data_IF_294538999292
#
_entry.id   IF_294538999292
#
_cell.length_a   1.000
_cell.length_b   1.000
_cell.length_c   1.000
_cell.angle_alpha   90.00
_cell.angle_beta   90.00
_cell.angle_gamma   90.00
#
_symmetry.space_group_name_H-M   'P 1'
#
loop_
_entity.id
_entity.type
_entity.pdbx_description
1 polymer ?
#
# COMPACT_ATOMS: atom_id res chain seq x y z
N UNK A 1 12.35 10.20 32.26
CA UNK A 1 11.76 11.04 30.99
C UNK A 1 10.32 11.91 31.44
N UNK A 2 10.70 13.12 31.12
CA UNK A 2 9.76 14.07 31.38
C UNK A 2 8.39 14.10 30.81
N UNK A 3 7.34 14.67 30.79
CA UNK A 3 6.03 14.92 30.04
C UNK A 3 6.32 15.49 28.64
N UNK A 4 7.35 16.49 29.02
CA UNK A 4 7.78 17.25 27.71
C UNK A 4 8.76 16.41 26.68
N UNK A 5 8.92 15.22 27.12
CA UNK A 5 9.84 14.68 25.89
C UNK A 5 9.36 13.64 25.32
N UNK A 6 8.19 13.16 26.17
CA UNK A 6 6.83 12.36 25.95
C UNK A 6 6.59 12.89 24.83
N UNK A 7 6.01 14.39 24.64
CA UNK A 7 5.35 14.89 23.44
C UNK A 7 6.20 15.30 22.61
N UNK A 8 7.41 15.45 22.82
CA UNK A 8 8.13 16.12 21.43
C UNK A 8 8.52 14.17 20.77
N UNK A 9 8.49 13.18 21.49
CA UNK A 9 8.88 11.95 20.77
C UNK A 9 7.63 11.52 19.97
N UNK A 10 6.31 11.92 20.36
CA UNK A 10 5.06 11.30 19.62
C UNK A 10 5.10 12.55 18.67
N UNK A 11 5.29 13.74 18.68
CA UNK A 11 4.87 14.68 17.79
C UNK A 11 6.32 14.04 16.23
N UNK A 12 7.47 14.52 16.66
CA UNK A 12 8.64 13.63 15.88
C UNK A 12 8.68 12.23 15.20
N UNK A 13 7.52 11.48 15.74
CA UNK A 13 6.82 10.32 15.12
C UNK A 13 5.98 10.52 14.33
N UNK A 14 4.69 11.60 14.38
CA UNK A 14 4.05 11.71 13.49
C UNK A 14 4.65 12.46 12.34
N UNK A 15 5.58 13.58 12.67
CA UNK A 15 6.18 14.13 11.56
C UNK A 15 6.77 13.33 10.79
N UNK A 16 7.45 12.07 11.05
CA UNK A 16 8.08 10.81 10.12
C UNK A 16 6.72 10.52 9.51
N UNK A 17 5.85 9.93 10.37
CA UNK A 17 4.54 9.48 9.49
C UNK A 17 4.31 10.56 8.14
N UNK A 18 4.00 11.28 8.83
CA UNK A 18 3.41 12.29 7.40
C UNK A 18 4.25 12.84 6.34
N UNK A 19 5.84 12.67 6.48
CA UNK A 19 7.15 12.98 5.67
C UNK A 19 6.75 11.92 4.54
N UNK A 20 6.96 10.66 5.41
CA UNK A 20 7.02 9.48 4.56
C UNK A 20 5.41 9.33 3.78
N UNK A 21 4.65 9.60 4.24
CA UNK A 21 3.34 9.28 3.25
C UNK A 21 3.40 10.18 2.44
N UNK A 22 4.09 11.62 2.12
CA UNK A 22 4.12 12.61 1.20
C UNK A 22 5.18 12.37 0.14
N UNK A 23 6.47 11.26 1.06
CA UNK A 23 7.82 10.72 -0.30
C UNK A 23 6.59 9.80 -0.89
N UNK A 24 5.85 8.85 0.10
CA UNK A 24 5.33 7.76 -1.20
C UNK A 24 3.95 8.53 -2.35
N UNK A 25 2.98 9.23 -1.84
CA UNK A 25 2.27 10.04 -2.57
C UNK A 25 2.99 10.73 -3.69
N UNK A 26 4.11 11.39 -3.53
CA UNK A 26 5.10 11.90 -4.55
C UNK A 26 5.32 11.49 -5.68
N UNK A 27 5.77 9.51 -5.48
CA UNK A 27 6.61 8.76 -6.13
C UNK A 27 5.32 8.27 -6.51
N UNK A 28 3.92 8.15 -6.21
CA UNK A 28 2.85 7.76 -7.13
C UNK A 28 2.42 8.60 -8.26
N UNK A 29 2.69 10.01 -7.68
CA UNK A 29 2.28 10.86 -8.97
C UNK A 29 3.59 10.83 -10.16
N UNK A 30 4.60 10.70 -9.55
CA UNK A 30 5.37 10.59 -11.12
C UNK A 30 5.36 8.64 -11.52
N UNK A 31 4.63 7.73 -10.60
CA UNK A 31 4.53 6.40 -11.25
C UNK A 31 3.62 6.52 -12.69
N UNK A 32 2.27 7.15 -11.98
CA UNK A 32 0.72 7.74 -12.59
C UNK A 32 0.65 8.64 -13.66
N UNK A 33 1.68 9.14 -13.73
CA UNK A 33 1.15 11.07 -14.49
C UNK A 33 1.85 10.90 -15.66
N UNK A 34 1.07 11.25 -16.58
CA UNK A 34 1.93 11.85 -18.01
C UNK A 34 2.37 12.76 -17.94
N UNK A 35 2.67 14.04 -16.92
CA UNK A 35 3.34 14.92 -17.13
C UNK A 35 4.82 14.80 -17.07
N UNK A 36 5.69 13.96 -16.87
CA UNK A 36 6.26 13.69 -16.43
C UNK A 36 7.71 13.93 -18.07
N UNK A 37 8.55 14.76 -17.62
CA UNK A 37 9.26 15.65 -18.35
C UNK A 37 10.03 14.78 -19.06
N UNK A 38 11.14 13.42 -19.10
CA UNK A 38 11.09 12.84 -19.58
C UNK A 38 10.44 11.22 -19.21
N UNK A 39 10.62 10.04 -20.56
CA UNK A 39 9.78 9.09 -20.37
C UNK A 39 10.66 7.93 -19.47
N UNK A 40 11.82 8.34 -18.74
CA UNK A 40 13.08 7.71 -18.43
C UNK A 40 12.64 7.90 -17.05
N UNK A 41 12.27 8.52 -16.34
CA UNK A 41 11.95 9.34 -15.11
C UNK A 41 10.83 8.65 -14.45
N UNK A 42 9.56 8.30 -15.47
CA UNK A 42 8.38 7.30 -14.98
C UNK A 42 8.67 5.81 -14.89
N UNK A 43 10.26 5.53 -15.88
CA UNK A 43 10.19 4.05 -15.69
C UNK A 43 10.76 3.58 -14.31
N UNK A 44 11.45 4.70 -13.92
CA UNK A 44 12.69 4.93 -12.55
C UNK A 44 11.69 4.72 -11.63
N UNK A 45 10.51 5.53 -11.37
CA UNK A 45 9.54 5.44 -10.43
C UNK A 45 8.67 4.56 -10.23
N UNK A 46 8.29 3.95 -11.57
CA UNK A 46 7.19 2.79 -11.63
C UNK A 46 8.75 1.84 -11.58
N UNK A 47 9.65 1.12 -11.11
CA UNK A 47 10.81 0.21 -10.63
C UNK A 47 10.54 0.57 -9.16
N UNK A 48 10.92 1.85 -8.70
CA UNK A 48 10.88 1.64 -7.20
C UNK A 48 9.46 1.41 -6.70
N UNK A 49 8.11 2.22 -7.34
CA UNK A 49 7.27 0.96 -6.73
C UNK A 49 7.13 0.07 -7.08
N UNK A 50 7.68 -0.87 -8.07
CA UNK A 50 7.64 -2.45 -7.73
C UNK A 50 8.18 -2.72 -6.83
N UNK A 51 9.68 -2.23 -6.26
CA UNK A 51 10.41 -2.71 -5.41
C UNK A 51 9.41 -2.79 -4.18
N UNK A 52 9.13 -1.45 -3.93
CA UNK A 52 8.28 -1.54 -2.75
C UNK A 52 6.72 -2.08 -2.84
N UNK A 53 6.31 -2.28 -3.33
CA UNK A 53 4.95 -3.55 -3.40
C UNK A 53 5.93 -5.12 -3.47
N UNK A 54 7.12 -5.20 -3.94
CA UNK A 54 7.63 -6.65 -3.46
C UNK A 54 8.05 -6.29 -1.97
N UNK A 55 8.41 -5.62 -1.13
CA UNK A 55 8.97 -5.10 0.01
C UNK A 55 7.47 -5.25 1.03
N UNK A 56 6.59 -4.63 0.47
CA UNK A 56 5.25 -5.04 1.18
C UNK A 56 4.86 -5.90 1.42
N UNK A 57 4.80 -6.76 0.17
CA UNK A 57 4.21 -8.34 0.12
C UNK A 57 5.57 -9.08 1.23
N UNK A 58 6.39 -9.11 1.28
CA UNK A 58 7.67 -10.14 2.25
C UNK A 58 7.48 -9.56 3.25
N UNK A 59 6.77 -8.08 3.67
CA UNK A 59 6.82 -7.67 5.27
C UNK A 59 5.22 -8.85 5.71
N UNK A 60 4.27 -8.12 4.75
CA UNK A 60 3.26 -9.25 5.26
C UNK A 60 3.17 -10.34 5.17
N UNK A 61 3.60 -10.83 4.33
CA UNK A 61 4.02 -12.51 4.46
C UNK A 61 5.23 -12.93 5.63
N UNK A 62 5.78 -12.22 6.35
CA UNK A 62 6.71 -12.10 7.36
C UNK A 62 5.90 -12.48 8.51
N UNK A 63 4.98 -10.85 8.72
CA UNK A 63 4.11 -11.27 9.70
C UNK A 63 2.89 -12.24 10.02
N UNK A 64 2.03 -13.12 8.95
CA UNK A 64 1.38 -13.62 8.72
C UNK A 64 2.18 -15.34 9.41
N UNK A 65 3.35 -15.48 9.14
CA UNK A 65 4.26 -16.59 9.44
C UNK A 65 4.76 -16.36 10.78
N UNK A 66 4.88 -14.86 11.56
CA UNK A 66 5.26 -15.01 13.25
C UNK A 66 3.81 -15.06 13.78
N UNK A 67 2.70 -14.34 13.66
CA UNK A 67 1.71 -14.52 13.81
C UNK A 67 1.56 -15.96 13.94
N UNK A 68 1.50 -16.44 13.44
CA UNK A 68 1.16 -17.93 13.03
C UNK A 68 2.09 -19.04 13.92
N UNK A 69 3.17 -18.48 14.66
CA UNK A 69 4.23 -18.75 15.09
C UNK A 69 3.82 -18.45 16.62
N UNK A 70 3.19 -17.23 17.13
CA UNK A 70 3.34 -16.86 18.27
C UNK A 70 2.16 -17.24 19.28
N UNK A 71 1.21 -17.84 18.76
CA UNK A 71 0.11 -18.44 19.49
C UNK A 71 -0.51 -17.64 20.08
N UNK A 72 -0.39 -17.48 21.43
CA UNK A 72 -0.83 -16.97 22.57
C UNK A 72 0.14 -15.62 22.86
N UNK A 73 1.34 -15.45 22.21
CA UNK A 73 2.16 -14.44 23.02
C UNK A 73 2.11 -12.91 21.72
N UNK A 74 1.71 -12.27 22.05
CA UNK A 74 1.98 -10.59 21.31
C UNK A 74 3.03 -10.44 20.46
N UNK A 75 2.85 -10.08 19.37
CA UNK A 75 4.44 -9.84 18.45
C UNK A 75 4.66 -8.72 19.02
N UNK A 76 6.40 -8.09 18.73
CA UNK A 76 6.86 -7.07 18.75
C UNK A 76 6.43 -5.78 18.25
N UNK A 77 6.07 -4.79 19.39
CA UNK A 77 4.89 -3.70 18.88
C UNK A 77 5.95 -2.77 17.51
N UNK A 78 7.25 -3.13 17.46
CA UNK A 78 7.87 -2.62 16.00
C UNK A 78 7.14 -3.22 14.69
N UNK A 79 6.95 -4.25 14.89
CA UNK A 79 6.31 -5.42 14.15
C UNK A 79 4.83 -4.79 13.63
N UNK A 80 4.07 -4.68 14.65
CA UNK A 80 2.74 -4.53 14.47
C UNK A 80 2.55 -3.09 13.97
N UNK A 81 3.75 -2.17 14.26
CA UNK A 81 3.85 -0.83 13.72
C UNK A 81 4.41 -0.90 12.38
N UNK A 82 5.34 -1.92 11.74
CA UNK A 82 5.27 -1.84 10.10
C UNK A 82 4.05 -2.53 9.50
N UNK A 83 3.57 -3.30 10.25
CA UNK A 83 2.34 -3.92 9.45
C UNK A 83 1.18 -2.87 9.26
N UNK A 84 1.26 -2.13 9.97
CA UNK A 84 0.22 -0.73 9.80
C UNK A 84 0.64 0.15 8.70
N UNK A 85 2.08 0.29 8.73
CA UNK A 85 2.43 1.38 7.73
C UNK A 85 2.20 0.71 6.70
N UNK A 86 2.62 -0.61 6.17
CA UNK A 86 2.33 -1.43 5.08
C UNK A 86 1.02 -1.40 4.68
N UNK A 87 -0.39 -1.92 5.17
CA UNK A 87 -1.37 -1.77 5.39
C UNK A 87 -1.66 0.06 4.71
N UNK A 88 -1.62 0.92 5.45
CA UNK A 88 -1.45 2.56 4.84
C UNK A 88 -0.94 2.92 3.86
N UNK A 89 0.07 2.04 3.61
CA UNK A 89 0.64 2.51 1.94
C UNK A 89 -0.33 1.68 1.08
N UNK A 90 -0.79 0.42 1.54
CA UNK A 90 -1.45 -0.16 -0.01
C UNK A 90 -2.92 0.22 -0.03
N UNK A 91 -3.69 1.05 1.36
CA UNK A 91 -4.87 1.98 1.35
C UNK A 91 -4.17 3.14 -0.47
N UNK A 92 -3.26 3.92 0.67
CA UNK A 92 -2.79 5.21 -0.49
C UNK A 92 -2.90 5.00 -1.75
N UNK A 93 -1.96 3.51 -1.55
CA UNK A 93 -2.06 3.38 -3.39
C UNK A 93 -2.92 2.64 -3.98
N UNK A 94 -3.61 2.33 -3.23
CA UNK A 94 -5.28 2.13 -4.23
C UNK A 94 -5.81 3.13 -4.51
N UNK A 95 -5.67 3.99 -3.33
CA UNK A 95 -6.49 5.36 -3.93
C UNK A 95 -6.13 6.31 -4.93
N UNK A 96 -4.73 5.96 -4.87
CA UNK A 96 -4.15 6.48 -5.96
C UNK A 96 -4.67 6.53 -7.22
N UNK A 97 -4.70 4.63 -7.41
CA UNK A 97 -5.10 3.94 -8.57
C UNK A 97 -6.76 4.54 -8.71
N UNK A 98 -7.49 4.15 -8.22
CA UNK A 98 -8.22 5.07 -8.58
C UNK A 98 -9.13 5.71 -8.95
N UNK A 99 -7.86 7.30 -8.89
CA UNK A 99 -8.00 8.38 -9.04
C UNK A 99 -7.61 8.82 -10.25
N UNK A 100 -6.24 7.31 -10.82
CA UNK A 100 -5.75 7.16 -12.54
C UNK A 100 -6.23 6.96 -13.78
N UNK A 101 -6.03 7.98 -14.81
CA UNK A 101 -6.83 7.39 -15.80
C UNK A 101 -6.38 5.42 -15.87
N UNK A 102 -6.59 4.36 -16.25
CA UNK A 102 -6.56 3.21 -16.99
C UNK A 102 -4.94 3.24 -17.58
N UNK A 103 -4.98 3.78 -18.78
CA UNK A 103 -4.10 4.23 -20.01
C UNK A 103 -2.21 4.23 -18.98
N UNK A 104 -2.73 4.73 -17.59
CA UNK A 104 -1.58 5.71 -17.32
C UNK A 104 -0.71 4.59 -16.04
N UNK A 105 -1.72 3.23 -16.32
CA UNK A 105 -0.92 2.21 -15.01
C UNK A 105 -0.77 0.69 -15.70
N UNK A 106 0.64 0.71 -16.01
CA UNK A 106 1.17 -0.47 -16.88
C UNK A 106 0.37 -1.65 -16.10
N UNK A 107 0.35 -2.78 -16.89
CA UNK A 107 -0.16 -4.24 -16.37
C UNK A 107 0.31 -4.58 -15.52
N UNK A 108 1.90 -4.41 -15.05
CA UNK A 108 2.84 -5.15 -14.34
C UNK A 108 2.19 -4.80 -12.80
N UNK A 109 2.24 -3.23 -12.61
CA UNK A 109 1.79 -2.43 -11.16
C UNK A 109 0.55 -3.00 -11.40
N UNK A 110 -0.51 -3.10 -12.11
CA UNK A 110 -1.37 -3.67 -11.95
C UNK A 110 -1.65 -5.01 -11.28
N UNK A 111 -1.11 -5.95 -12.12
CA UNK A 111 -1.04 -7.12 -11.64
C UNK A 111 -0.33 -7.30 -10.30
N UNK A 112 0.33 -6.92 -9.63
CA UNK A 112 1.12 -6.32 -8.44
C UNK A 112 0.21 -6.16 -7.34
N UNK A 113 -0.56 -5.17 -7.68
CA UNK A 113 -1.66 -4.62 -6.56
C UNK A 113 -2.74 -5.50 -6.30
N UNK A 114 -3.37 -6.64 -7.71
CA UNK A 114 -3.62 -7.87 -7.84
C UNK A 114 -3.27 -8.66 -6.60
N UNK A 115 -1.69 -9.35 -6.79
CA UNK A 115 -1.37 -10.13 -6.07
C UNK A 115 -1.03 -9.92 -4.75
N UNK A 116 -1.69 -8.45 -4.09
CA UNK A 116 -1.35 -8.27 -2.39
C UNK A 116 -2.88 -9.33 -1.89
N UNK A 117 -3.55 -9.21 -3.08
CA UNK A 117 -5.00 -9.07 -2.54
C UNK A 117 -4.83 -10.71 -1.26
N UNK A 118 -4.63 -11.71 -1.87
CA UNK A 118 -4.64 -13.03 -1.53
C UNK A 118 -3.50 -12.87 0.03
N UNK A 119 -2.52 -12.13 -0.04
CA UNK A 119 -1.81 -11.84 1.43
C UNK A 119 -2.19 -11.20 2.62
N UNK A 120 -3.23 -9.76 2.02
CA UNK A 120 -4.04 -9.38 2.93
C UNK A 120 -5.32 -10.49 3.02
N UNK A 121 -5.93 -10.65 2.45
CA UNK A 121 -6.52 -11.65 3.31
C UNK A 121 -6.44 -12.78 4.56
N UNK A 122 -5.44 -13.27 3.87
CA UNK A 122 -4.66 -14.21 4.89
C UNK A 122 -4.39 -14.00 6.18
N UNK A 123 -4.00 -12.23 6.03
CA UNK A 123 -4.03 -11.55 7.42
C UNK A 123 -5.19 -11.16 8.32
N UNK A 124 -6.51 -11.46 8.17
CA UNK A 124 -7.60 -11.45 8.70
C UNK A 124 -7.94 -12.25 10.01
N UNK A 125 -6.70 -13.04 9.78
CA UNK A 125 -6.69 -14.19 11.39
C UNK A 125 -6.16 -13.13 12.43
N UNK A 126 -5.40 -11.82 12.40
CA UNK A 126 -5.27 -10.54 13.26
C UNK A 126 -5.56 -10.58 14.36
N UNK A 127 -5.08 -10.53 15.30
CA UNK A 127 -5.79 -10.37 16.88
C UNK A 127 -5.61 -8.73 16.98
N UNK A 128 -4.82 -7.84 16.82
CA UNK A 128 -4.63 -6.99 16.86
C UNK A 128 -5.70 -6.20 16.38
N UNK A 129 -6.35 -5.33 17.20
CA UNK A 129 -7.59 -4.25 16.67
C UNK A 129 -6.92 -3.14 15.69
N UNK A 130 -5.79 -2.52 16.09
CA UNK A 130 -5.24 -1.41 15.01
C UNK A 130 -4.86 -2.19 13.46
N UNK A 131 -3.89 -3.27 13.47
CA UNK A 131 -3.83 -4.39 12.44
C UNK A 131 -5.51 -4.61 11.75
N UNK A 132 -6.18 -5.13 12.47
CA UNK A 132 -7.36 -5.50 11.69
C UNK A 132 -8.10 -3.82 11.38
N UNK A 133 -8.08 -2.78 11.66
CA UNK A 133 -8.65 -1.65 11.36
C UNK A 133 -7.72 -1.61 10.31
N UNK A 134 -6.83 -1.46 9.91
CA UNK A 134 -5.54 -0.74 8.75
C UNK A 134 -6.19 -2.06 7.40
N UNK A 135 -5.98 -3.14 8.17
CA UNK A 135 -6.21 -4.63 7.16
C UNK A 135 -7.75 -4.08 6.30
N UNK A 136 -8.23 -3.64 7.28
CA UNK A 136 -9.80 -3.56 6.73
C UNK A 136 -10.37 -1.95 5.62
N UNK A 137 -9.56 -1.05 6.00
CA UNK A 137 -9.26 0.23 5.44
C UNK A 137 -8.48 -0.02 3.84
N UNK A 138 -7.21 -1.31 3.88
CA UNK A 138 -6.67 -1.58 2.46
C UNK A 138 -7.82 -2.85 1.32
N UNK A 139 -8.62 -3.23 2.16
CA UNK A 139 -9.53 -4.44 1.69
C UNK A 139 -10.54 -3.81 0.89
N UNK A 140 -11.27 -2.87 1.49
CA UNK A 140 -12.23 -2.63 1.16
C UNK A 140 -12.30 -1.88 -0.12
N UNK A 141 -11.30 -1.17 -0.74
CA UNK A 141 -10.80 -0.45 -2.16
C UNK A 141 -10.83 -1.76 -3.41
N UNK A 142 -10.08 -2.88 -2.70
CA UNK A 142 -10.23 -3.89 -3.79
C UNK A 142 -11.13 -4.43 -4.58
N UNK A 143 -12.73 -4.13 -3.70
CA UNK A 143 -13.86 -4.84 -4.48
C UNK A 143 -14.07 -3.81 -5.78
N UNK A 144 -13.71 -2.20 -6.10
CA UNK A 144 -13.38 -1.97 -7.10
C UNK A 144 -12.80 -2.13 -8.01
N UNK A 145 -11.36 -2.98 -8.13
CA UNK A 145 -10.85 -3.87 -8.56
C UNK A 145 -10.70 -5.16 -9.21
N UNK A 146 -11.54 -5.47 -8.63
CA UNK A 146 -12.17 -7.47 -8.68
C UNK A 146 -12.96 -6.94 -9.90
N UNK A 147 -13.46 -5.87 -10.64
CA UNK A 147 -14.53 -5.56 -11.75
C UNK A 147 -13.51 -5.38 -12.66
N UNK A 148 -13.13 -6.28 -14.09
CA UNK A 148 -13.14 -6.26 -15.16
C UNK A 148 -13.03 -4.28 -15.71
N UNK A 149 -12.14 -4.07 -16.22
CA UNK A 149 -12.18 -2.60 -16.95
C UNK A 149 -13.20 -2.46 -18.07
N UNK A 150 -14.04 -1.67 -17.99
CA UNK A 150 -15.68 -1.60 -18.76
C UNK A 150 -15.12 -1.66 -20.24
N UNK A 151 -15.11 -3.16 -20.90
CA UNK A 151 -14.33 -2.77 -22.20
C UNK A 151 -15.77 -1.71 -23.07
N UNK A 152 -14.19 -0.74 -23.37
CA UNK A 152 -15.11 -0.09 -24.57
C UNK A 152 -15.28 -0.43 -25.84
N UNK A 153 -16.48 -1.27 -25.78
CA UNK A 153 -16.88 -1.55 -27.11
C UNK A 153 -16.88 -0.30 -28.67
N UNK A 154 -15.70 -0.36 -29.23
CA UNK A 154 -15.90 0.30 -30.30
C UNK A 154 -17.11 -0.03 -31.17
N UNK A 155 -17.87 0.76 -31.56
CA UNK A 155 -18.62 -0.06 -32.06
C UNK A 155 -18.80 0.90 -33.48
N UNK A 156 -17.79 -0.12 -34.84
CA UNK A 156 -17.33 0.34 -35.85
C UNK A 156 -18.64 0.71 -36.80
N UNK A 157 -18.54 2.12 -36.72
CA UNK A 157 -19.65 3.05 -37.79
C UNK A 157 -19.46 1.90 -39.51
N UNK A 158 -21.06 1.31 -39.77
CA UNK A 158 -20.80 0.92 -41.07
C UNK A 158 -21.29 1.53 -41.91
#
# INVERSE_FOLDING_TARGET
>A
MTLTEVQEAEIDIRLREEFSKMCFETLLQFSFSNKVTTPQEGYISRMALSVLLKRSQDVLHRYIEDERLSGKCPLPRQQVTEIIFVLKAVSTLIDSLKKTQPENVDGNTWAQVIALYPTLVECITCSSSEVCSALKEALVPFKDFMQPPASKVQNGES
#
